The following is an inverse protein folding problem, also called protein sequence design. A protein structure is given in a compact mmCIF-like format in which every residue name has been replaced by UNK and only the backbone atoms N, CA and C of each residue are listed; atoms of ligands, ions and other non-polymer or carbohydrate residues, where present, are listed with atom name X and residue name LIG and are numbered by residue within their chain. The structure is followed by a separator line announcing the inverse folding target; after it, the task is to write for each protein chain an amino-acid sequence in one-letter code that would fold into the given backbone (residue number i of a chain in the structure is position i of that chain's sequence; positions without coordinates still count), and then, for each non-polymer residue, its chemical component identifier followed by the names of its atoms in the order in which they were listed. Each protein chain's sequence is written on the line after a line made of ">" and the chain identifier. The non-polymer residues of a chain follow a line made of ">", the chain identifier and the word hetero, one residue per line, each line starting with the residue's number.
data_IF_727763540723
#
_entry.id   IF_727763540723
#
_cell.length_a   1.000
_cell.length_b   1.000
_cell.length_c   1.000
_cell.angle_alpha   90.00
_cell.angle_beta   90.00
_cell.angle_gamma   90.00
#
_symmetry.space_group_name_H-M   'P 1'
#
loop_
_entity.id
_entity.type
_entity.pdbx_description
1 polymer ?
#
# COMPACT_ATOMS: atom_id res chain seq x y z
N UNK A 1 3.74 -16.28 -21.15
CA UNK A 1 2.74 -15.78 -20.26
C UNK A 1 2.89 -16.12 -18.76
N UNK A 2 3.26 -14.91 -18.16
CA UNK A 2 3.75 -14.57 -16.86
C UNK A 2 2.53 -13.97 -16.05
N UNK A 3 2.44 -14.06 -14.88
CA UNK A 3 0.89 -13.79 -14.44
C UNK A 3 0.96 -12.52 -14.26
N UNK A 4 -0.03 -11.64 -14.57
CA UNK A 4 0.07 -10.44 -13.96
C UNK A 4 -0.59 -10.61 -12.71
N UNK A 5 -0.16 -10.57 -11.68
CA UNK A 5 0.36 -10.24 -10.03
C UNK A 5 -0.29 -8.65 -10.31
N UNK A 6 -2.01 -8.59 -10.21
CA UNK A 6 -2.41 -7.52 -9.66
C UNK A 6 -1.66 -6.60 -8.66
N UNK A 7 -1.41 -5.11 -9.30
CA UNK A 7 -0.53 -4.13 -8.52
C UNK A 7 -1.48 -4.29 -6.95
N UNK A 8 -0.26 -5.34 -6.23
CA UNK A 8 -0.91 -5.63 -4.81
C UNK A 8 -1.01 -3.82 -4.05
N UNK A 9 -1.89 -3.50 -3.26
CA UNK A 9 -2.31 -2.65 -2.74
C UNK A 9 -0.48 -1.96 -1.85
N UNK A 10 -0.14 -1.05 -2.05
CA UNK A 10 1.09 -0.95 -1.27
C UNK A 10 0.96 0.49 -0.11
N UNK A 11 0.80 0.20 0.87
CA UNK A 11 0.32 1.30 2.17
C UNK A 11 1.86 2.02 1.99
N UNK A 12 2.04 3.13 2.87
CA UNK A 12 3.57 3.76 3.41
C UNK A 12 3.06 4.20 3.91
N UNK A 13 4.10 3.88 5.84
CA UNK A 13 3.71 4.58 7.09
C UNK A 13 4.29 6.16 7.05
N UNK A 14 3.47 6.65 7.54
CA UNK A 14 3.73 8.55 7.55
C UNK A 14 5.03 8.81 8.38
N UNK A 15 4.93 7.93 9.35
CA UNK A 15 6.31 8.11 10.34
C UNK A 15 7.24 7.87 9.72
N UNK A 16 7.73 6.73 9.51
CA UNK A 16 9.02 5.97 9.10
C UNK A 16 9.30 6.05 7.74
N UNK A 17 8.18 6.12 6.91
CA UNK A 17 8.38 5.77 5.28
C UNK A 17 8.31 4.47 4.68
N UNK A 18 8.09 3.91 5.33
CA UNK A 18 8.38 2.34 5.44
C UNK A 18 7.30 1.45 4.21
N UNK A 19 7.62 0.93 2.86
CA UNK A 19 6.16 0.29 2.10
C UNK A 19 5.90 -1.28 2.62
N UNK A 20 4.63 -1.38 2.79
CA UNK A 20 3.89 -2.38 3.15
C UNK A 20 3.22 -3.01 2.78
N UNK A 21 3.42 -3.72 2.07
CA UNK A 21 2.42 -4.85 1.04
C UNK A 21 1.04 -5.00 1.60
N UNK A 22 -0.29 -5.26 1.41
CA UNK A 22 -1.24 -5.62 2.13
C UNK A 22 -1.13 -7.12 2.60
N UNK A 23 -0.57 -8.06 1.65
CA UNK A 23 -0.19 -9.32 1.97
C UNK A 23 0.41 -9.53 3.50
N UNK A 24 1.39 -8.75 3.52
CA UNK A 24 1.93 -8.57 4.96
C UNK A 24 0.66 -8.23 6.35
N UNK A 25 0.27 -6.97 5.86
CA UNK A 25 -0.83 -6.71 6.90
C UNK A 25 -2.23 -8.09 7.22
N UNK A 26 -2.34 -8.43 6.08
CA UNK A 26 -3.44 -9.73 5.94
C UNK A 26 -2.82 -10.92 6.80
N UNK A 27 -1.34 -11.14 7.10
CA UNK A 27 -0.70 -12.22 7.43
C UNK A 27 -1.13 -11.70 9.48
N UNK A 28 -0.85 -10.97 9.75
CA UNK A 28 -1.10 -10.41 11.06
C UNK A 28 -2.36 -10.39 11.43
N UNK A 29 -3.62 -10.62 11.07
CA UNK A 29 -4.69 -10.26 11.53
C UNK A 29 -5.27 -9.07 10.75
N UNK A 30 -5.31 -8.45 10.11
CA UNK A 30 -5.42 -7.38 9.38
C UNK A 30 -5.34 -6.15 10.45
N UNK A 31 -4.58 -5.89 11.37
CA UNK A 31 -3.84 -4.68 12.09
C UNK A 31 -3.31 -3.71 10.79
N UNK A 32 -4.13 -2.58 11.06
CA UNK A 32 -2.84 -1.16 10.42
C UNK A 32 -1.99 -1.39 11.22
N UNK A 33 -0.86 -1.84 10.98
CA UNK A 33 0.47 -1.22 12.17
C UNK A 33 1.13 -1.16 11.21
N UNK A 34 2.83 -0.49 11.15
CA UNK A 34 3.76 -0.63 10.27
C UNK A 34 4.78 -1.40 11.19
N UNK A 35 5.67 -2.09 10.34
CA UNK A 35 6.18 -3.50 10.86
C UNK A 35 7.27 -2.87 11.32
N UNK A 36 7.52 -1.86 11.08
CA UNK A 36 9.38 -1.37 11.32
C UNK A 36 8.78 -0.66 13.00
N UNK A 37 8.08 0.32 12.82
CA UNK A 37 7.63 1.09 14.06
C UNK A 37 6.54 1.20 14.73
N UNK A 38 5.42 0.61 14.46
CA UNK A 38 4.63 0.48 15.44
C UNK A 38 3.17 1.18 15.24
N UNK A 39 3.63 2.16 14.59
CA UNK A 39 2.40 3.16 13.94
C UNK A 39 1.70 2.83 13.04
N UNK A 40 0.45 3.18 13.79
CA UNK A 40 -0.88 2.81 13.06
C UNK A 40 -1.67 3.49 11.60
N UNK A 41 -0.51 4.54 11.76
CA UNK A 41 -1.70 5.03 10.07
C UNK A 41 -1.01 5.15 8.91
N UNK A 42 -1.17 3.85 7.77
CA UNK A 42 -0.59 3.82 6.59
C UNK A 42 -1.38 4.82 5.52
N UNK A 43 -0.94 5.09 4.69
CA UNK A 43 -1.55 5.68 3.29
C UNK A 43 -1.04 5.09 2.08
N UNK A 44 -2.37 4.90 1.12
CA UNK A 44 -2.13 4.09 0.06
C UNK A 44 -1.56 4.51 -0.66
N UNK A 45 -0.37 4.37 -1.33
CA UNK A 45 0.46 4.60 -2.57
C UNK A 45 -0.04 4.81 -3.96
N UNK A 46 -0.73 5.57 -4.20
CA UNK A 46 -0.89 5.97 -5.49
C UNK A 46 -0.39 5.03 -6.81
N UNK A 47 -1.52 4.12 -7.34
CA UNK A 47 -1.06 2.93 -8.33
C UNK A 47 -0.54 3.89 -9.09
N UNK A 48 0.24 3.06 -10.06
CA UNK A 48 1.16 3.93 -11.35
C UNK A 48 0.38 3.86 -12.73
N UNK A 49 -1.28 3.63 -12.46
CA UNK A 49 -2.39 3.53 -13.43
C UNK A 49 -2.79 5.14 -13.80
N UNK A 50 -2.53 5.57 -15.23
CA UNK A 50 -2.91 6.82 -15.18
C UNK A 50 -4.19 7.15 -14.87
N UNK A 51 -4.74 8.35 -14.03
CA UNK A 51 -6.46 8.85 -14.05
C UNK A 51 -6.41 9.87 -15.25
N UNK A 52 -7.16 9.43 -15.86
CA UNK A 52 -7.74 10.65 -17.10
C UNK A 52 -9.10 11.49 -16.24
N UNK A 53 -8.48 12.66 -16.29
CA UNK A 53 -9.20 13.87 -15.76
C UNK A 53 -9.93 15.16 -17.04
N UNK A 54 -10.77 14.70 -16.77
CA UNK A 54 -11.45 15.88 -18.16
C UNK A 54 -11.60 17.51 -17.20
N UNK A 55 -10.68 18.07 -18.67
CA UNK A 55 -10.57 19.24 -18.13
C UNK A 55 -11.90 20.25 -18.14
N UNK A 56 -12.39 21.03 -17.88
CA UNK A 56 -13.14 21.82 -17.95
C UNK A 56 -13.03 22.71 -19.80
#
# INVERSE_FOLDING_TARGET
>A
MEKEESPGIVYECIRCGAKVPTRELELRGGEMKCIVCGYRVLKKIRPPVVKRISAE
#
